data_IF_268050270317
#
_entry.id   IF_268050270317
#
_cell.length_a   1.000
_cell.length_b   1.000
_cell.length_c   1.000
_cell.angle_alpha   90.00
_cell.angle_beta   90.00
_cell.angle_gamma   90.00
#
_symmetry.space_group_name_H-M   'P 1'
#
loop_
_entity.id
_entity.type
_entity.pdbx_description
1 polymer ?
#
# COMPACT_ATOMS: atom_id res chain seq x y z
N UNK A 1 13.60 -12.57 14.56
CA UNK A 1 13.16 -11.33 14.75
C UNK A 1 12.49 -11.23 16.35
N UNK A 2 12.64 -10.15 17.49
CA UNK A 2 12.12 -10.19 18.55
C UNK A 2 10.54 -9.26 18.52
N UNK A 3 9.91 -9.81 18.15
CA UNK A 3 8.50 -9.44 18.13
C UNK A 3 8.08 -8.36 18.88
N UNK A 4 8.49 -8.79 19.87
CA UNK A 4 8.63 -7.94 21.37
C UNK A 4 8.67 -6.18 20.88
N UNK A 5 10.42 -6.21 20.27
CA UNK A 5 10.58 -5.21 19.94
C UNK A 5 9.66 -4.50 19.05
N UNK A 6 9.20 -5.36 18.20
CA UNK A 6 8.03 -4.40 16.94
C UNK A 6 7.31 -3.90 17.92
N UNK A 7 6.43 -4.01 18.85
CA UNK A 7 5.67 -3.22 19.15
C UNK A 7 6.30 -2.09 20.74
N UNK A 8 7.29 -2.31 20.93
CA UNK A 8 8.04 -0.88 21.92
C UNK A 8 8.38 -0.56 21.07
N UNK A 9 8.99 -0.49 19.74
CA UNK A 9 9.92 0.92 19.40
C UNK A 9 10.06 1.96 19.21
N UNK A 10 8.62 2.06 19.15
CA UNK A 10 7.32 3.57 19.15
C UNK A 10 7.98 4.48 20.71
N UNK A 11 7.87 3.26 21.71
CA UNK A 11 7.87 3.91 23.06
C UNK A 11 8.96 4.09 23.82
N UNK A 12 10.23 3.44 22.69
CA UNK A 12 11.79 3.58 22.81
C UNK A 12 12.08 5.06 22.92
N UNK A 13 11.65 5.72 21.89
CA UNK A 13 11.89 6.70 21.51
C UNK A 13 11.26 8.87 22.53
N UNK A 14 12.63 9.56 23.08
CA UNK A 14 11.92 10.11 23.94
C UNK A 14 11.49 10.99 23.25
N UNK A 15 11.17 11.44 22.26
CA UNK A 15 10.14 12.69 21.87
C UNK A 15 9.15 11.54 20.83
N UNK A 16 8.90 10.23 20.95
CA UNK A 16 7.46 9.69 20.58
C UNK A 16 6.12 10.51 20.44
N UNK A 17 5.59 10.93 21.37
CA UNK A 17 4.51 12.11 21.74
C UNK A 17 4.90 13.03 20.71
N UNK A 18 5.60 13.60 20.48
CA UNK A 18 5.81 14.82 19.46
C UNK A 18 5.66 14.49 18.39
N UNK A 19 6.28 12.73 18.00
CA UNK A 19 6.28 12.49 16.46
C UNK A 19 4.91 12.07 15.63
N UNK A 20 4.34 11.18 16.70
CA UNK A 20 3.18 10.69 16.89
C UNK A 20 1.81 11.83 16.39
N UNK A 21 2.14 12.80 17.21
CA UNK A 21 1.16 13.98 17.49
C UNK A 21 1.32 14.43 16.15
N UNK A 22 2.41 14.90 15.36
CA UNK A 22 2.56 15.39 14.66
C UNK A 22 1.96 14.88 13.05
N UNK A 23 2.18 12.99 13.15
CA UNK A 23 1.80 12.38 12.23
C UNK A 23 0.04 12.54 12.40
N UNK A 24 -0.21 12.35 13.56
CA UNK A 24 -1.97 12.90 13.57
C UNK A 24 -2.52 13.34 13.13
N UNK A 25 -1.55 14.88 13.45
CA UNK A 25 -2.22 15.67 13.15
C UNK A 25 -2.33 16.36 11.15
N UNK A 26 -1.22 15.86 10.74
CA UNK A 26 -0.90 15.57 9.32
C UNK A 26 -2.36 14.72 8.71
N UNK A 27 -2.63 13.63 9.43
CA UNK A 27 -3.47 12.74 9.01
C UNK A 27 -4.94 13.58 8.70
N UNK A 28 -5.19 14.59 9.64
CA UNK A 28 -6.41 15.27 9.46
C UNK A 28 -6.38 15.87 8.16
N UNK A 29 -5.24 16.57 7.62
CA UNK A 29 -5.54 17.06 6.02
C UNK A 29 -5.62 15.72 5.06
N UNK A 30 -6.96 15.57 4.10
CA UNK A 30 -6.99 14.43 3.45
C UNK A 30 -6.66 14.12 2.16
N UNK A 31 -6.47 13.05 2.00
CA UNK A 31 -5.61 12.60 0.71
C UNK A 31 -4.46 13.52 0.79
N UNK A 32 -3.60 14.62 1.00
CA UNK A 32 -2.22 15.06 1.06
C UNK A 32 -1.67 14.33 2.02
N UNK A 33 -2.37 14.21 3.31
CA UNK A 33 -1.84 13.72 4.76
C UNK A 33 -0.97 12.69 4.65
N UNK A 34 -2.18 11.52 3.38
CA UNK A 34 -1.48 10.07 3.57
C UNK A 34 0.25 10.21 2.59
N UNK A 35 0.48 11.00 2.04
CA UNK A 35 1.31 10.92 1.14
C UNK A 35 2.25 11.12 2.08
N UNK A 36 2.52 12.55 3.16
CA UNK A 36 3.36 12.63 4.27
C UNK A 36 3.32 11.37 5.18
N UNK A 37 2.60 10.95 5.69
CA UNK A 37 2.98 9.49 6.58
C UNK A 37 3.00 8.40 5.92
N UNK A 38 2.90 7.78 4.93
CA UNK A 38 3.39 7.27 3.65
C UNK A 38 4.71 7.05 3.61
N UNK A 39 5.57 8.29 3.47
CA UNK A 39 6.72 8.46 3.11
C UNK A 39 7.51 8.25 4.30
N UNK A 40 6.83 8.62 5.56
CA UNK A 40 7.46 8.99 7.39
C UNK A 40 7.40 7.14 7.28
N UNK A 41 6.29 6.43 7.11
CA UNK A 41 6.59 4.81 7.71
C UNK A 41 7.42 4.26 6.38
N UNK A 42 7.91 4.49 5.59
CA UNK A 42 8.76 4.07 4.77
C UNK A 42 10.09 4.36 4.98
N UNK A 43 10.62 5.78 5.96
CA UNK A 43 11.77 5.65 6.08
C UNK A 43 11.73 5.52 7.53
N UNK A 44 10.87 4.93 8.60
CA UNK A 44 11.08 4.06 9.43
C UNK A 44 11.07 2.84 9.54
N UNK A 45 11.06 2.14 8.21
CA UNK A 45 11.16 0.71 7.94
C UNK A 45 12.27 0.95 7.51
N UNK A 46 12.80 1.62 6.74
CA UNK A 46 14.54 1.80 5.87
C UNK A 46 15.62 1.84 7.05
N UNK A 47 14.77 2.59 8.19
CA UNK A 47 15.33 2.82 9.72
C UNK A 47 15.47 1.56 10.37
N UNK A 48 14.61 0.78 10.72
CA UNK A 48 14.60 -0.36 11.44
C UNK A 48 15.84 -1.27 10.39
N UNK A 49 15.45 -1.90 8.78
CA UNK A 49 16.14 -2.36 8.33
C UNK A 49 17.59 -2.03 8.37
N UNK A 50 18.21 -0.83 8.77
CA UNK A 50 19.36 -0.81 9.02
C UNK A 50 19.92 -0.61 10.47
N UNK A 51 19.12 -1.07 11.29
CA UNK A 51 19.28 -1.84 12.44
C UNK A 51 19.30 -0.03 13.12
N UNK A 52 18.77 0.70 13.14
CA UNK A 52 19.15 1.79 13.52
C UNK A 52 18.49 1.41 15.37
N UNK A 53 18.74 2.36 16.79
CA UNK A 53 18.50 2.19 17.63
C UNK A 53 16.96 2.64 18.10
N UNK A 54 16.91 4.15 17.65
CA UNK A 54 15.53 4.80 17.40
C UNK A 54 15.46 5.03 15.93
N UNK A 55 14.48 3.95 15.29
CA UNK A 55 13.85 4.20 13.86
C UNK A 55 12.94 5.08 13.34
N UNK A 56 12.34 5.85 14.58
CA UNK A 56 11.56 7.15 14.14
C UNK A 56 11.99 8.03 13.62
N UNK A 57 11.76 8.58 12.36
CA UNK A 57 12.33 9.81 11.65
C UNK A 57 11.94 11.43 12.17
N UNK A 58 12.58 11.90 11.99
CA UNK A 58 12.21 13.49 12.76
C UNK A 58 11.18 14.01 11.29
N UNK A 59 10.36 15.02 11.82
CA UNK A 59 9.90 15.71 10.83
C UNK A 59 10.69 16.99 10.25
N UNK A 60 11.58 16.78 9.42
CA UNK A 60 12.56 17.44 8.69
C UNK A 60 12.43 17.88 7.56
N UNK A 61 12.59 16.63 6.55
CA UNK A 61 12.95 16.37 4.97
C UNK A 61 11.21 15.85 4.81
N UNK A 62 10.36 16.95 5.00
CA UNK A 62 8.66 17.05 4.60
C UNK A 62 8.68 16.57 3.07
N UNK A 63 10.07 17.59 2.23
CA UNK A 63 10.11 17.13 0.59
C UNK A 63 9.93 15.66 -0.29
N UNK A 64 11.21 14.96 1.15
CA UNK A 64 11.63 13.78 0.68
C UNK A 64 10.43 12.75 1.14
N UNK A 65 10.07 12.57 2.38
CA UNK A 65 8.65 12.30 2.95
C UNK A 65 7.47 12.16 2.00
N UNK A 66 7.16 13.60 1.47
CA UNK A 66 6.23 13.74 0.30
C UNK A 66 6.16 13.19 -1.11
N UNK A 67 7.69 13.26 -1.40
CA UNK A 67 8.52 12.10 -2.68
C UNK A 67 7.94 10.90 -2.35
N UNK A 68 8.42 10.39 -1.42
CA UNK A 68 8.57 9.03 -0.69
C UNK A 68 7.26 8.11 -0.77
N UNK A 69 6.10 8.71 -0.26
CA UNK A 69 5.04 9.14 -0.36
C UNK A 69 4.22 8.73 -1.67
N UNK A 70 4.52 10.09 -2.51
CA UNK A 70 4.07 9.50 -3.53
C UNK A 70 4.81 8.18 -4.73
N UNK A 71 5.98 8.04 -3.88
CA UNK A 71 6.31 6.79 -5.43
C UNK A 71 5.78 5.29 -4.56
N UNK A 72 5.24 5.58 -3.69
CA UNK A 72 4.54 4.05 -2.75
C UNK A 72 2.58 4.39 -3.32
N UNK A 73 2.45 5.07 -3.61
CA UNK A 73 1.24 5.61 -4.23
C UNK A 73 1.30 4.67 -5.72
N UNK A 74 2.40 5.38 -6.23
CA UNK A 74 2.69 4.83 -8.05
C UNK A 74 2.88 3.42 -8.14
N UNK A 75 3.83 2.83 -7.21
CA UNK A 75 3.88 1.39 -6.84
C UNK A 75 2.37 0.79 -6.25
N UNK A 76 1.45 1.15 -5.84
CA UNK A 76 0.38 0.67 -5.28
C UNK A 76 -0.68 0.99 -6.78
N UNK A 77 -0.50 1.95 -7.57
CA UNK A 77 -1.24 1.72 -8.80
C UNK A 77 -0.96 1.02 -9.70
N UNK A 78 0.66 1.02 -9.59
CA UNK A 78 0.83 0.05 -10.69
C UNK A 78 0.40 -1.43 -10.55
N UNK A 79 0.36 -1.98 -9.19
CA UNK A 79 0.39 -3.05 -8.52
C UNK A 79 -1.72 -3.19 -9.16
N UNK A 80 -2.24 -2.09 -8.22
CA UNK A 80 -3.52 -1.91 -8.91
C UNK A 80 -4.61 -2.11 -10.55
N UNK A 81 -3.50 -1.73 -11.56
CA UNK A 81 -3.50 -1.76 -12.58
C UNK A 81 -4.38 -3.15 -13.16
N UNK A 82 -3.95 -4.23 -12.98
CA UNK A 82 -4.25 -5.59 -13.80
C UNK A 82 -5.78 -5.45 -13.19
N UNK A 83 -6.00 -5.61 -11.85
CA UNK A 83 -7.36 -5.08 -11.19
C UNK A 83 -8.51 -3.96 -11.89
N UNK A 84 -7.70 -3.38 -12.22
CA UNK A 84 -8.65 -1.89 -12.70
C UNK A 84 -9.15 -1.93 -14.02
N UNK A 85 -8.10 -2.72 -14.65
CA UNK A 85 -8.49 -3.10 -16.21
C UNK A 85 -9.28 -4.23 -16.05
N UNK A 86 -9.29 -5.01 -15.18
CA UNK A 86 -10.13 -6.05 -15.19
C UNK A 86 -11.96 -5.66 -14.91
N UNK A 87 -11.57 -4.61 -14.07
CA UNK A 87 -13.25 -3.96 -13.65
C UNK A 87 -13.86 -3.18 -14.24
N UNK A 88 -12.78 -2.57 -14.89
CA UNK A 88 -13.13 -1.13 -16.29
C UNK A 88 -14.08 -2.28 -17.09
N UNK A 89 -13.12 -3.17 -17.58
CA UNK A 89 -13.67 -3.80 -18.90
C UNK A 89 -15.04 -4.45 -18.40
N UNK A 90 -14.72 -5.26 -17.70
CA UNK A 90 -16.46 -5.98 -16.88
C UNK A 90 -17.84 -4.91 -16.60
N UNK A 91 -17.13 -3.65 -15.53
CA UNK A 91 -18.25 -2.34 -15.72
C UNK A 91 -19.09 -2.14 -17.34
N UNK A 92 -18.20 -2.11 -18.47
CA UNK A 92 -18.68 -1.97 -19.73
C UNK A 92 -19.39 -2.97 -20.21
N UNK A 93 -18.55 -4.43 -20.15
CA UNK A 93 -19.95 -5.49 -20.60
C UNK A 93 -21.19 -5.42 -20.11
N UNK A 94 -21.18 -5.31 -18.25
CA UNK A 94 -22.59 -5.27 -17.95
C UNK A 94 -23.00 -3.92 -18.49
N UNK A 95 -22.67 -2.73 -18.49
CA UNK A 95 -23.51 -1.73 -18.75
C UNK A 95 -23.86 -1.54 -20.04
N UNK A 96 -23.39 -2.36 -21.31
CA UNK A 96 -23.86 -2.55 -22.59
C UNK A 96 -24.74 -3.72 -22.52
N UNK A 97 -24.42 -4.28 -21.97
CA UNK A 97 -25.21 -5.70 -22.28
C UNK A 97 -26.18 -6.26 -21.61
N UNK A 98 -26.39 -5.23 -20.15
CA UNK A 98 -27.92 -5.16 -19.36
C UNK A 98 -28.59 -4.18 -19.69
N UNK A 99 -28.09 -3.39 -20.64
CA UNK A 99 -28.92 -2.39 -21.35
C UNK A 99 -30.21 -2.81 -22.27
N UNK A 100 -29.60 -4.08 -22.79
CA UNK A 100 -30.00 -4.89 -23.84
C UNK A 100 -31.40 -6.03 -23.49
N UNK A 101 -31.51 -6.52 -22.19
CA UNK A 101 -32.33 -6.95 -21.55
C UNK A 101 -32.31 -7.10 -19.70
N UNK A 102 -33.35 -7.53 -19.21
CA UNK A 102 -33.65 -7.39 -17.88
C UNK A 102 -32.85 -8.74 -17.43
N UNK A 103 -33.41 -9.63 -17.63
CA UNK A 103 -32.66 -11.31 -17.57
C UNK A 103 -30.73 -11.02 -17.73
N UNK A 104 -30.35 -10.16 -18.53
CA UNK A 104 -29.14 -10.16 -18.61
C UNK A 104 -28.64 -9.58 -17.71
N UNK A 105 -28.68 -8.48 -17.45
CA UNK A 105 -29.12 -7.10 -16.42
C UNK A 105 -29.19 -8.06 -14.77
N UNK A 106 -30.10 -8.81 -14.65
CA UNK A 106 -30.32 -9.56 -13.55
C UNK A 106 -29.63 -11.12 -13.16
N UNK A 107 -28.45 -11.24 -14.38
CA UNK A 107 -27.68 -12.40 -14.35
C UNK A 107 -26.63 -12.10 -14.29
N UNK A 108 -26.40 -10.34 -14.73
CA UNK A 108 -25.00 -9.80 -14.05
C UNK A 108 -24.72 -9.85 -12.93
N UNK A 109 -25.58 -9.04 -12.26
CA UNK A 109 -25.68 -8.26 -10.89
C UNK A 109 -25.94 -9.24 -9.54
N UNK A 110 -26.42 -10.32 -10.20
CA UNK A 110 -26.87 -11.14 -9.18
C UNK A 110 -25.89 -12.46 -9.03
N UNK A 111 -25.23 -12.51 -10.36
CA UNK A 111 -23.99 -14.06 -10.12
C UNK A 111 -22.49 -13.07 -10.26
N UNK A 112 -22.29 -12.58 -11.40
CA UNK A 112 -21.50 -12.38 -11.82
C UNK A 112 -20.79 -10.94 -11.38
N UNK A 113 -21.47 -10.21 -11.14
CA UNK A 113 -20.49 -9.33 -9.71
C UNK A 113 -19.68 -9.78 -9.18
N UNK A 114 -20.86 -10.40 -7.89
CA UNK A 114 -20.22 -10.99 -6.94
C UNK A 114 -19.04 -12.23 -7.15
N UNK A 115 -19.08 -12.78 -8.27
CA UNK A 115 -17.52 -13.57 -8.23
C UNK A 115 -16.98 -12.54 -8.45
N UNK A 116 -16.72 -11.34 -9.38
CA UNK A 116 -16.00 -10.82 -9.32
C UNK A 116 -14.94 -10.35 -8.57
N UNK A 117 -16.17 -10.01 -7.37
CA UNK A 117 -15.33 -9.53 -5.95
C UNK A 117 -14.93 -10.59 -5.41
N UNK A 118 -15.07 -11.71 -5.72
CA UNK A 118 -14.53 -13.22 -4.59
C UNK A 118 -12.65 -12.78 -5.31
N UNK A 119 -12.80 -12.86 -6.95
CA UNK A 119 -11.47 -12.55 -7.60
C UNK A 119 -10.87 -11.40 -6.91
N UNK A 120 -11.24 -10.24 -6.62
CA UNK A 120 -10.73 -9.07 -6.02
C UNK A 120 -10.02 -9.47 -4.98
N UNK A 121 -11.43 -9.83 -3.94
CA UNK A 121 -10.82 -10.17 -2.73
C UNK A 121 -9.55 -10.94 -2.81
N UNK A 122 -9.17 -11.99 -3.26
CA UNK A 122 -8.25 -13.05 -3.37
C UNK A 122 -7.29 -12.19 -3.86
N UNK A 123 -6.77 -11.67 -4.92
CA UNK A 123 -5.81 -10.33 -5.35
C UNK A 123 -5.37 -9.61 -3.81
N UNK A 124 -6.69 -9.52 -3.52
CA UNK A 124 -6.37 -8.29 -2.03
C UNK A 124 -5.56 -8.68 -1.31
N UNK A 125 -5.67 -9.68 -1.20
CA UNK A 125 -4.90 -10.63 0.21
C UNK A 125 -4.00 -11.58 -0.53
N UNK A 126 -3.91 -11.38 -1.53
CA UNK A 126 -1.88 -11.81 -2.07
C UNK A 126 -1.30 -10.82 -1.91
N UNK A 127 -1.84 -9.69 -2.26
CA UNK A 127 -1.21 -8.12 -2.18
C UNK A 127 -0.85 -7.75 -1.12
N UNK A 128 -1.98 -8.07 0.41
CA UNK A 128 -1.30 -7.71 1.47
C UNK A 128 -0.42 -8.40 2.03
N UNK A 129 -0.16 -9.95 1.50
CA UNK A 129 1.20 -10.82 2.18
C UNK A 129 2.46 -10.27 0.98
N UNK A 130 2.05 -9.65 -0.11
CA UNK A 130 3.17 -9.17 -1.06
C UNK A 130 3.66 -8.00 -0.59
N UNK A 131 2.85 -6.86 -0.21
CA UNK A 131 3.24 -5.43 -0.09
C UNK A 131 4.04 -4.94 1.00
N UNK A 132 4.35 -6.02 2.09
CA UNK A 132 5.64 -5.87 2.97
C UNK A 132 7.25 -5.72 2.49
N UNK A 133 6.90 -7.50 1.28
CA UNK A 133 8.24 -7.33 1.04
C UNK A 133 8.51 -6.42 -0.65
N UNK A 134 7.44 -5.89 -1.20
CA UNK A 134 7.61 -4.74 -2.27
C UNK A 134 8.42 -3.71 -1.66
N UNK A 135 7.51 -3.15 -0.18
CA UNK A 135 8.10 -1.73 0.79
C UNK A 135 9.36 -2.38 0.83
N UNK A 136 9.74 -3.17 1.66
CA UNK A 136 11.48 -3.75 1.95
C UNK A 136 12.52 -3.27 0.52
N UNK A 137 12.02 -3.44 -0.40
CA UNK A 137 12.69 -3.78 -1.69
C UNK A 137 12.61 -2.25 -2.39
N UNK A 138 11.51 -1.29 -2.33
CA UNK A 138 11.73 -0.16 -2.43
C UNK A 138 12.54 0.71 -1.25
N UNK A 139 12.51 0.38 -0.19
CA UNK A 139 13.09 0.92 0.75
C UNK A 139 14.83 0.90 0.72
N UNK A 140 15.02 -0.58 0.20
CA UNK A 140 16.39 -0.39 0.36
C UNK A 140 17.16 -0.10 -0.91
N UNK A 141 16.68 0.34 -1.98
CA UNK A 141 17.29 0.77 -2.94
C UNK A 141 16.92 2.37 -3.42
N UNK A 142 15.20 2.42 -3.16
CA UNK A 142 14.95 3.83 -3.25
C UNK A 142 14.37 3.71 -5.06
N UNK A 143 14.41 2.85 -5.72
CA UNK A 143 14.71 2.71 -7.17
C UNK A 143 13.09 1.91 -7.73
N UNK A 144 11.82 2.69 -8.43
CA UNK A 144 10.83 2.43 -8.27
C UNK A 144 10.94 0.60 -9.54
N UNK A 145 12.12 0.19 -9.84
CA UNK A 145 12.61 -1.08 -10.86
C UNK A 145 12.36 -1.93 -9.99
N UNK A 146 13.02 -1.94 -8.62
CA UNK A 146 13.19 -2.84 -7.42
C UNK A 146 11.68 -3.47 -6.53
N UNK A 147 10.85 -2.32 -6.87
CA UNK A 147 9.59 -2.78 -6.55
C UNK A 147 9.00 -3.91 -7.84
N UNK A 148 9.71 -3.88 -8.99
CA UNK A 148 8.93 -5.04 -9.77
C UNK A 148 9.88 -6.29 -10.30
N UNK A 149 10.94 -6.68 -8.74
CA UNK A 149 11.78 -7.81 -9.05
C UNK A 149 10.71 -8.75 -8.24
N UNK A 150 10.04 -9.37 -8.84
CA UNK A 150 9.12 -10.26 -8.45
C UNK A 150 9.81 -11.66 -7.93
N UNK A 151 10.67 -12.11 -8.74
CA UNK A 151 11.52 -13.30 -8.26
C UNK A 151 12.35 -12.79 -7.06
N UNK A 152 12.46 -11.96 -6.30
CA UNK A 152 13.00 -11.47 -5.11
C UNK A 152 12.23 -11.49 -4.47
N UNK A 153 10.58 -10.19 -4.71
CA UNK A 153 9.84 -10.68 -3.94
C UNK A 153 9.59 -11.80 -3.31
N UNK A 154 9.40 -12.82 -4.18
CA UNK A 154 8.61 -14.41 -4.12
C UNK A 154 9.30 -15.26 -2.79
N UNK A 155 10.82 -14.47 -3.21
CA UNK A 155 11.88 -15.43 -2.26
C UNK A 155 11.53 -14.98 -0.57
N UNK A 156 11.10 -13.68 -0.78
CA UNK A 156 11.49 -12.68 1.03
C UNK A 156 9.96 -13.39 1.71
N UNK A 157 9.07 -13.69 0.52
CA UNK A 157 7.50 -14.24 0.91
C UNK A 157 7.40 -15.73 1.23
N UNK A 158 8.48 -16.60 0.73
CA UNK A 158 8.36 -17.99 1.08
C UNK A 158 9.35 -18.29 2.24
#
# INVERSE_FOLDING_TARGET
MDIGKAFTYVFEDEDWVKKVLIGGVINLIPIVGFFFTAGYMLETLKNVMEGRSLPLPEWDDWGGKFMKGLMLFVIGLIYSLPLIIIMCCFSIGVAVLGSQSEDVANAMSSIVMPCMQCVNLLYSIALMVFLPAILAKYAETEELGAAFRFGEIFNLVK
#
